data_IF_133835770940
#
_entry.id   IF_133835770940
#
_cell.length_a   1.000
_cell.length_b   1.000
_cell.length_c   1.000
_cell.angle_alpha   90.00
_cell.angle_beta   90.00
_cell.angle_gamma   90.00
#
_symmetry.space_group_name_H-M   'P 1'
#
loop_
_entity.id
_entity.type
_entity.pdbx_description
1 polymer ?
#
# COMPACT_ATOMS: atom_id res chain seq x y z
N UNK A 1 7.58 34.60 28.27
CA UNK A 1 8.42 33.72 27.76
C UNK A 1 9.72 34.37 27.41
N UNK A 2 10.67 33.94 27.43
CA UNK A 2 12.07 34.60 27.30
C UNK A 2 12.10 35.14 25.68
N UNK A 3 12.88 36.06 25.57
CA UNK A 3 13.11 36.45 24.09
C UNK A 3 14.11 35.75 23.27
N UNK A 4 13.70 35.19 21.87
CA UNK A 4 14.26 34.48 20.89
C UNK A 4 15.04 35.41 20.26
N UNK A 5 16.98 35.08 20.42
CA UNK A 5 17.68 36.20 19.63
C UNK A 5 17.72 35.04 18.46
N UNK A 6 17.64 35.71 16.85
CA UNK A 6 18.13 34.74 15.79
C UNK A 6 18.91 35.96 15.28
N UNK A 7 20.28 34.62 14.89
CA UNK A 7 21.31 35.55 14.41
C UNK A 7 21.30 35.32 12.82
N UNK A 8 21.48 36.33 11.81
CA UNK A 8 20.77 36.02 10.17
C UNK A 8 22.58 35.96 9.62
N UNK A 9 23.43 36.10 10.72
CA UNK A 9 24.87 36.21 9.95
C UNK A 9 25.43 34.87 10.07
N UNK A 10 25.14 34.08 10.99
CA UNK A 10 25.40 32.76 11.17
C UNK A 10 24.91 31.28 9.97
N UNK A 11 25.79 30.99 9.54
CA UNK A 11 24.84 29.76 8.64
C UNK A 11 24.25 28.48 9.19
N UNK A 12 23.01 28.83 8.65
CA UNK A 12 21.61 27.92 8.82
C UNK A 12 22.01 26.42 8.82
N UNK A 13 21.18 25.19 9.54
CA UNK A 13 21.20 24.16 9.55
C UNK A 13 20.27 23.66 8.40
N UNK A 14 20.34 22.98 7.63
CA UNK A 14 19.07 21.78 7.12
C UNK A 14 18.21 21.44 7.39
N UNK A 15 16.91 22.05 7.11
CA UNK A 15 15.95 21.73 7.95
C UNK A 15 15.18 20.48 6.62
N UNK A 16 15.52 19.31 7.95
CA UNK A 16 14.54 18.05 7.26
C UNK A 16 13.08 18.31 6.84
N UNK A 17 12.95 17.69 5.79
CA UNK A 17 11.52 17.99 5.44
C UNK A 17 10.92 16.80 5.41
N UNK A 18 11.26 16.02 6.48
CA UNK A 18 10.99 14.11 6.25
C UNK A 18 9.35 14.44 6.02
N UNK A 19 8.39 15.20 6.99
CA UNK A 19 7.00 15.22 7.26
C UNK A 19 6.66 15.32 5.81
N UNK A 20 7.32 16.01 4.85
CA UNK A 20 6.71 15.57 3.37
C UNK A 20 6.80 14.53 2.46
N UNK A 21 7.37 13.38 3.26
CA UNK A 21 7.91 12.30 2.16
C UNK A 21 6.24 11.58 2.01
N UNK A 22 5.28 11.80 3.15
CA UNK A 22 4.04 10.98 2.65
C UNK A 22 2.96 11.07 3.21
N UNK A 23 2.12 10.76 2.66
CA UNK A 23 0.31 11.37 3.42
C UNK A 23 -0.06 9.69 3.28
N UNK A 24 -1.16 9.67 4.47
CA UNK A 24 -2.21 8.29 4.82
C UNK A 24 -3.45 8.77 3.38
N UNK A 25 -4.07 7.90 2.98
CA UNK A 25 -5.77 7.45 2.49
C UNK A 25 -6.03 6.46 3.40
N UNK A 26 -7.24 6.76 3.77
CA UNK A 26 -8.38 5.31 4.05
C UNK A 26 -8.01 4.31 2.90
N UNK A 27 -9.04 3.45 2.13
CA UNK A 27 -8.70 2.76 1.38
C UNK A 27 -8.71 3.08 -0.31
N UNK A 28 -8.01 1.94 -1.20
CA UNK A 28 -7.52 3.00 -2.00
C UNK A 28 -8.63 3.14 -3.16
N UNK A 29 -9.63 2.07 -3.37
CA UNK A 29 -10.82 2.62 -4.27
C UNK A 29 -11.19 3.96 -3.95
N UNK A 30 -11.37 4.39 -3.19
CA UNK A 30 -12.13 6.24 -2.23
C UNK A 30 -11.42 6.81 -3.56
N UNK A 31 -10.36 6.43 -4.57
CA UNK A 31 -9.86 7.44 -5.50
C UNK A 31 -10.27 7.58 -6.72
N UNK A 32 -11.24 6.64 -6.73
CA UNK A 32 -12.03 6.65 -7.71
C UNK A 32 -13.41 7.59 -7.54
N UNK A 33 -13.29 8.03 -6.41
CA UNK A 33 -14.72 9.37 -6.36
C UNK A 33 -13.90 10.58 -6.53
N UNK A 34 -14.71 11.36 -7.26
CA UNK A 34 -14.00 12.62 -7.69
C UNK A 34 -13.75 13.85 -6.48
N UNK A 35 -14.82 13.68 -5.30
CA UNK A 35 -14.78 14.46 -4.39
C UNK A 35 -13.34 13.81 -3.38
N UNK A 36 -12.78 12.79 -3.16
CA UNK A 36 -11.44 12.46 -2.82
C UNK A 36 -10.24 12.72 -3.89
N UNK A 37 -10.48 13.06 -5.53
CA UNK A 37 -9.77 13.24 -6.06
C UNK A 37 -9.73 15.15 -6.37
N UNK A 38 -10.32 15.47 -6.18
CA UNK A 38 -10.14 17.32 -5.53
C UNK A 38 -9.83 17.44 -4.63
N UNK A 39 -9.94 16.68 -3.31
CA UNK A 39 -9.22 16.94 -2.05
C UNK A 39 -7.42 16.57 -2.36
N UNK A 40 -7.54 15.83 -2.89
CA UNK A 40 -5.95 14.97 -3.60
C UNK A 40 -5.21 16.56 -4.27
N UNK A 41 -5.98 16.95 -5.32
CA UNK A 41 -5.19 18.09 -6.28
C UNK A 41 -4.78 19.62 -5.36
N UNK A 42 -6.17 19.30 -4.30
CA UNK A 42 -5.81 20.48 -3.19
C UNK A 42 -4.83 20.57 -2.45
N UNK A 43 -4.36 19.19 -1.63
CA UNK A 43 -3.25 18.54 -1.00
C UNK A 43 -1.96 19.09 -2.02
N UNK A 44 -2.15 18.34 -2.91
CA UNK A 44 -0.88 18.50 -3.39
C UNK A 44 -0.31 19.59 -4.05
N UNK A 45 -1.52 20.93 -4.48
CA UNK A 45 -1.16 22.21 -4.95
C UNK A 45 -0.55 23.07 -3.79
N UNK A 46 -1.31 22.56 -2.47
CA UNK A 46 -0.69 23.33 -1.24
C UNK A 46 0.38 22.70 -0.18
N UNK A 47 0.60 21.56 -0.46
CA UNK A 47 1.40 21.26 0.46
C UNK A 47 2.49 20.39 -0.44
N UNK A 48 2.49 19.39 -1.45
CA UNK A 48 3.31 19.15 -2.37
C UNK A 48 3.99 17.74 -1.74
N UNK A 49 3.01 16.46 -1.14
CA UNK A 49 3.75 15.46 -0.58
C UNK A 49 4.48 14.40 -1.89
N UNK A 50 5.08 13.73 -1.54
CA UNK A 50 6.03 12.66 -2.66
C UNK A 50 4.86 11.08 -2.63
N UNK A 51 4.59 10.80 -1.55
CA UNK A 51 3.56 9.19 -1.57
C UNK A 51 2.47 9.22 -0.88
N UNK A 52 1.99 8.80 -1.40
CA UNK A 52 0.54 8.33 -0.60
C UNK A 52 0.43 6.65 -0.33
N UNK A 53 0.11 6.45 1.19
CA UNK A 53 -0.37 5.32 1.46
C UNK A 53 -1.90 4.88 1.68
N UNK A 54 -2.49 4.03 1.15
CA UNK A 54 -3.98 3.41 1.16
C UNK A 54 -4.21 2.00 1.62
N UNK A 55 -5.10 1.44 2.59
CA UNK A 55 -5.28 0.07 2.75
C UNK A 55 -6.02 -0.72 1.38
N UNK A 56 -5.82 -1.75 1.35
CA UNK A 56 -6.99 -2.66 0.17
C UNK A 56 -6.98 -2.60 -1.01
N UNK A 57 -5.55 -2.24 -1.43
CA UNK A 57 -5.74 -2.72 -3.06
C UNK A 57 -6.21 -3.79 -3.69
N UNK A 58 -5.78 -4.89 -2.97
CA UNK A 58 -6.75 -6.10 -2.94
C UNK A 58 -7.82 -6.29 -2.47
N UNK A 59 -8.96 -5.34 -2.17
CA UNK A 59 -9.91 -5.35 -2.17
C UNK A 59 -11.08 -5.93 -2.94
N UNK A 60 -11.92 -6.44 -2.66
CA UNK A 60 -12.62 -7.12 -3.79
C UNK A 60 -13.33 -6.06 -4.95
N UNK A 61 -13.60 -4.78 -4.11
CA UNK A 61 -13.94 -3.27 -4.50
C UNK A 61 -13.49 -2.99 -5.60
N UNK A 62 -11.87 -3.06 -5.53
CA UNK A 62 -10.62 -2.71 -6.15
C UNK A 62 -10.94 -3.83 -7.64
N UNK A 63 -10.87 -5.02 -7.21
CA UNK A 63 -11.43 -6.07 -8.26
C UNK A 63 -10.23 -7.00 -8.86
N UNK A 64 -9.42 -6.89 -8.14
CA UNK A 64 -7.69 -7.62 -8.92
C UNK A 64 -8.04 -8.86 -8.96
N UNK A 65 -8.35 -9.26 -7.79
CA UNK A 65 -8.32 -10.98 -7.84
C UNK A 65 -9.96 -11.35 -7.94
N UNK A 66 -10.11 -12.29 -8.81
CA UNK A 66 -11.09 -12.78 -9.85
C UNK A 66 -12.40 -12.87 -8.60
N UNK A 67 -13.83 -12.50 -8.75
CA UNK A 67 -15.14 -13.27 -8.38
C UNK A 67 -14.86 -14.89 -9.49
N UNK A 68 -15.36 -16.23 -9.17
CA UNK A 68 -15.67 -17.05 -10.09
C UNK A 68 -16.28 -16.71 -11.47
N UNK A 69 -16.04 -17.20 -11.97
CA UNK A 69 -15.21 -18.36 -12.58
C UNK A 69 -14.32 -17.56 -13.66
N UNK A 70 -13.98 -16.33 -13.75
CA UNK A 70 -12.91 -15.56 -14.31
C UNK A 70 -11.66 -16.05 -14.31
N UNK A 71 -10.96 -16.54 -14.88
CA UNK A 71 -9.00 -17.21 -14.35
C UNK A 71 -8.20 -15.71 -14.46
N UNK A 72 -8.08 -14.79 -14.91
CA UNK A 72 -7.98 -13.78 -14.95
C UNK A 72 -7.85 -12.46 -13.58
N UNK A 73 -6.33 -12.04 -13.23
CA UNK A 73 -6.16 -10.72 -12.29
C UNK A 73 -6.76 -9.42 -13.04
N UNK A 74 -7.50 -8.22 -12.46
CA UNK A 74 -8.36 -7.68 -13.76
C UNK A 74 -7.64 -6.44 -12.70
N UNK A 75 -6.70 -5.38 -13.71
CA UNK A 75 -5.98 -4.24 -12.97
C UNK A 75 -7.11 -3.06 -13.41
N UNK A 76 -7.99 -3.47 -14.00
CA UNK A 76 -8.68 -1.60 -14.87
C UNK A 76 -8.77 -0.40 -13.41
N UNK A 77 -9.22 -1.00 -12.46
CA UNK A 77 -9.56 -0.12 -11.56
C UNK A 77 -8.27 0.29 -10.63
N UNK A 78 -7.20 -0.70 -10.48
CA UNK A 78 -5.89 -0.83 -9.87
C UNK A 78 -5.41 0.90 -10.84
N UNK A 79 -5.45 0.82 -12.32
CA UNK A 79 -4.97 1.92 -12.81
C UNK A 79 -4.98 2.92 -12.78
N UNK A 80 -6.42 2.97 -12.84
CA UNK A 80 -7.35 4.41 -12.67
C UNK A 80 -7.11 5.39 -11.52
N UNK A 81 -6.40 4.08 -10.20
CA UNK A 81 -6.13 4.92 -8.68
C UNK A 81 -4.58 5.29 -8.96
N UNK A 82 -3.81 4.54 -9.13
CA UNK A 82 -2.18 4.48 -9.66
C UNK A 82 -1.87 5.83 -10.57
N UNK A 83 -2.95 5.46 -11.80
CA UNK A 83 -2.49 6.34 -12.85
C UNK A 83 -3.02 8.08 -12.13
N UNK A 84 -4.18 8.19 -11.85
CA UNK A 84 -4.32 9.31 -10.46
C UNK A 84 -3.47 9.83 -9.50
N UNK A 85 -3.01 9.08 -9.27
CA UNK A 85 -1.74 9.03 -7.68
C UNK A 85 -0.65 9.96 -8.72
N UNK A 86 0.28 8.96 -9.54
CA UNK A 86 1.13 9.10 -10.32
C UNK A 86 1.04 10.69 -11.08
N UNK A 87 -0.14 11.15 -11.52
CA UNK A 87 -0.52 12.69 -12.49
C UNK A 87 -0.47 13.37 -11.43
N UNK A 88 -0.73 13.12 -9.79
CA UNK A 88 -0.47 14.38 -8.79
C UNK A 88 0.82 14.27 -8.23
N UNK A 89 2.35 13.58 -9.07
CA UNK A 89 3.39 13.37 -8.32
C UNK A 89 3.29 12.67 -7.46
N UNK A 90 1.96 11.94 -6.72
CA UNK A 90 2.04 10.95 -5.66
C UNK A 90 2.27 9.30 -5.91
N UNK A 91 3.99 8.78 -5.50
CA UNK A 91 3.93 7.62 -5.82
C UNK A 91 2.87 6.50 -4.37
N UNK A 92 2.80 5.35 -5.28
CA UNK A 92 2.36 4.65 -4.51
C UNK A 92 3.34 4.16 -2.90
N UNK A 93 2.61 4.40 -1.84
CA UNK A 93 3.60 3.75 -0.87
C UNK A 93 2.34 2.59 -0.61
N UNK A 94 2.94 0.96 -1.17
CA UNK A 94 2.32 0.27 -1.55
C UNK A 94 1.82 -0.92 -0.60
N UNK A 95 0.56 -0.99 0.52
CA UNK A 95 0.08 -1.82 1.32
C UNK A 95 -0.58 -2.83 0.79
N UNK A 96 0.33 -4.08 0.86
CA UNK A 96 -0.19 -5.23 0.38
C UNK A 96 -1.39 -5.77 0.93
N UNK A 97 -2.40 -5.67 1.10
CA UNK A 97 -3.87 -5.80 1.51
C UNK A 97 -5.12 -5.74 1.27
N UNK A 98 -5.91 -5.81 1.61
CA UNK A 98 -6.47 -6.81 2.85
C UNK A 98 -6.66 -8.34 1.72
N UNK A 99 -7.01 -9.50 2.39
CA UNK A 99 -7.25 -10.74 1.66
C UNK A 99 -8.41 -10.62 0.58
N UNK A 100 -8.02 -11.02 -0.24
CA UNK A 100 -9.54 -11.21 -1.25
C UNK A 100 -10.56 -12.09 -1.38
N UNK A 101 -11.73 -11.88 -1.09
CA UNK A 101 -12.96 -13.16 -0.29
C UNK A 101 -12.71 -14.35 -1.46
N UNK A 102 -11.87 -14.48 -2.35
CA UNK A 102 -11.80 -15.33 -3.16
C UNK A 102 -10.17 -16.33 -2.57
N UNK A 103 -10.27 -15.88 -1.85
CA UNK A 103 -8.41 -16.24 -1.70
C UNK A 103 -8.39 -16.45 0.32
N UNK A 104 -9.52 -15.60 0.57
CA UNK A 104 -9.36 -16.08 2.11
C UNK A 104 -9.45 -17.47 2.87
N UNK A 105 -9.40 -17.63 3.61
CA UNK A 105 -9.01 -18.69 4.62
C UNK A 105 -10.51 -18.93 5.59
N UNK A 106 -11.28 -17.33 6.04
CA UNK A 106 -12.25 -17.55 6.69
C UNK A 106 -13.09 -16.37 6.83
N UNK A 107 -14.36 -16.01 6.90
CA UNK A 107 -15.39 -14.72 6.83
C UNK A 107 -14.96 -13.16 7.96
N UNK A 108 -13.52 -13.82 8.70
CA UNK A 108 -12.99 -12.79 9.57
C UNK A 108 -13.26 -11.20 9.01
N UNK A 109 -13.95 -10.20 9.03
CA UNK A 109 -13.41 -9.30 8.43
C UNK A 109 -13.02 -7.67 9.06
N UNK A 110 -12.84 -6.26 8.98
CA UNK A 110 -12.66 -5.66 9.09
C UNK A 110 -13.18 -4.07 8.63
N UNK A 111 -13.44 -3.06 9.31
CA UNK A 111 -14.53 -1.89 8.95
C UNK A 111 -15.30 -1.79 8.25
N UNK A 112 -16.26 -1.16 7.79
CA UNK A 112 -17.39 -1.21 6.88
C UNK A 112 -17.78 -1.75 5.79
N UNK A 113 -16.18 -1.66 5.08
CA UNK A 113 -16.44 -2.29 4.17
C UNK A 113 -16.17 -3.82 3.33
N UNK A 114 -16.09 -4.49 5.08
CA UNK A 114 -15.46 -5.77 5.18
C UNK A 114 -14.10 -6.39 4.31
N UNK A 115 -13.36 -5.71 4.84
CA UNK A 115 -11.86 -5.97 4.21
C UNK A 115 -11.78 -7.39 4.74
N UNK A 116 -11.82 -8.39 4.49
CA UNK A 116 -11.05 -9.69 5.09
C UNK A 116 -9.56 -9.95 5.58
N UNK A 117 -9.45 -10.32 6.77
CA UNK A 117 -8.64 -10.34 7.70
C UNK A 117 -7.71 -11.20 8.06
N UNK A 118 -8.36 -12.55 7.51
CA UNK A 118 -7.90 -14.04 7.37
C UNK A 118 -6.63 -13.99 6.15
N UNK A 119 -5.34 -15.16 6.99
CA UNK A 119 -3.93 -15.92 5.77
C UNK A 119 -5.13 -16.02 4.39
N UNK A 120 -4.28 -16.06 3.53
CA UNK A 120 -4.68 -16.67 2.52
C UNK A 120 -4.94 -18.47 2.45
N UNK A 121 -6.10 -18.91 1.79
CA UNK A 121 -6.19 -20.31 2.20
C UNK A 121 -4.95 -21.34 1.09
N UNK A 122 -4.69 -20.78 0.30
CA UNK A 122 -2.63 -21.29 -0.56
C UNK A 122 -2.56 -20.26 -0.87
N UNK A 123 -1.12 -20.46 -0.43
CA UNK A 123 0.28 -19.73 -0.49
C UNK A 123 0.68 -19.61 -1.99
N UNK A 124 0.04 -20.32 -2.86
CA UNK A 124 0.82 -20.61 -3.62
C UNK A 124 -0.31 -19.72 -4.41
N UNK A 125 -1.97 -19.68 -4.41
CA UNK A 125 -2.42 -18.34 -4.77
C UNK A 125 -2.10 -17.04 -4.94
N UNK A 126 -1.61 -16.97 -3.62
CA UNK A 126 -1.21 -15.03 -2.76
C UNK A 126 0.00 -15.44 -3.52
N UNK A 127 1.01 -15.98 -3.60
CA UNK A 127 2.07 -15.62 -4.49
C UNK A 127 2.12 -15.21 -5.93
N UNK A 128 0.93 -16.11 -6.49
CA UNK A 128 0.53 -15.92 -8.03
C UNK A 128 0.00 -14.48 -8.07
N UNK A 129 -0.86 -13.97 -6.90
CA UNK A 129 -1.45 -12.36 -7.07
C UNK A 129 -0.30 -11.28 -6.84
N UNK A 130 0.82 -11.61 -5.99
CA UNK A 130 1.81 -11.11 -6.03
C UNK A 130 2.52 -10.75 -7.13
N UNK A 131 3.08 -11.83 -7.79
CA UNK A 131 3.32 -12.04 -9.04
C UNK A 131 2.67 -11.46 -10.14
N UNK A 132 1.36 -11.66 -10.30
CA UNK A 132 1.00 -11.29 -11.80
C UNK A 132 0.57 -9.65 -11.51
N UNK A 133 0.44 -8.81 -9.89
CA UNK A 133 0.58 -7.18 -9.51
C UNK A 133 1.65 -6.67 -9.84
N UNK A 134 2.82 -7.47 -9.35
CA UNK A 134 4.02 -7.04 -9.78
C UNK A 134 4.28 -6.88 -11.29
N UNK A 135 4.62 -7.82 -11.66
CA UNK A 135 4.40 -8.46 -13.50
C UNK A 135 3.82 -6.84 -13.81
N UNK A 136 2.57 -6.45 -14.16
CA UNK A 136 1.50 -5.82 -14.43
C UNK A 136 1.83 -4.00 -14.36
N UNK A 137 2.64 -4.32 -12.66
CA UNK A 137 3.18 -2.29 -12.89
C UNK A 137 4.28 -2.50 -13.64
N UNK A 138 5.37 -3.13 -13.49
CA UNK A 138 5.98 -3.14 -14.34
C UNK A 138 5.88 -2.66 -15.72
N UNK A 139 5.67 -3.90 -16.24
CA UNK A 139 4.97 -3.63 -17.97
C UNK A 139 4.75 -2.17 -17.76
N UNK A 140 3.29 -1.67 -16.67
CA UNK A 140 2.66 -0.32 -16.96
C UNK A 140 3.62 0.90 -17.07
N UNK A 141 4.19 0.54 -15.86
CA UNK A 141 5.17 1.93 -15.00
C UNK A 141 6.56 1.71 -15.17
N UNK A 142 7.16 0.58 -15.55
CA UNK A 142 8.46 0.39 -15.56
C UNK A 142 8.98 0.21 -14.37
N UNK A 143 10.19 -0.90 -14.41
CA UNK A 143 10.95 -1.47 -13.63
C UNK A 143 11.71 -0.22 -12.58
N UNK A 144 12.34 1.11 -13.28
CA UNK A 144 13.03 1.86 -12.63
C UNK A 144 11.38 3.16 -11.98
N UNK A 145 10.42 2.81 -12.08
CA UNK A 145 9.35 3.66 -11.46
C UNK A 145 9.23 3.03 -10.25
N UNK A 146 8.73 1.81 -10.14
CA UNK A 146 9.06 0.79 -9.31
C UNK A 146 10.02 0.12 -8.49
N UNK A 147 11.07 0.84 -8.20
CA UNK A 147 12.38 0.95 -7.47
C UNK A 147 12.02 2.00 -6.49
N UNK A 148 11.43 3.15 -6.87
CA UNK A 148 11.69 4.22 -6.65
C UNK A 148 9.97 4.65 -5.40
N UNK A 149 9.43 2.93 -5.19
CA UNK A 149 8.02 2.72 -4.45
C UNK A 149 8.99 2.31 -3.32
N UNK A 150 7.63 1.75 -2.26
CA UNK A 150 7.67 0.75 -1.04
C UNK A 150 6.95 -0.25 -1.35
N UNK A 151 7.13 -1.38 -0.84
CA UNK A 151 6.26 -2.46 -0.79
C UNK A 151 5.94 -2.63 0.96
N UNK A 152 5.03 -2.40 1.49
CA UNK A 152 4.42 -2.95 2.74
C UNK A 152 3.68 -4.09 2.90
N UNK A 153 4.34 -5.25 3.68
CA UNK A 153 3.20 -6.51 3.71
C UNK A 153 2.58 -5.88 5.18
N UNK A 154 1.15 -6.17 4.58
CA UNK A 154 -0.34 -6.08 5.60
C UNK A 154 -0.13 -4.51 6.39
N UNK A 155 -0.91 -4.60 7.63
CA UNK A 155 -1.41 -3.58 8.21
C UNK A 155 -1.88 -4.11 9.76
N UNK A 156 -1.36 -4.09 10.88
CA UNK A 156 -1.20 -3.96 12.22
C UNK A 156 -1.84 -5.14 12.16
N UNK A 157 -0.68 -6.43 12.04
CA UNK A 157 -0.98 -7.60 12.09
C UNK A 157 -0.55 -8.04 13.71
N UNK A 158 0.03 -7.22 14.51
CA UNK A 158 -0.38 -7.15 16.29
C UNK A 158 -2.30 -6.95 16.53
N UNK A 159 -2.38 -6.89 15.75
CA UNK A 159 -4.07 -6.72 16.96
C UNK A 159 -4.93 -7.38 15.88
N UNK A 160 -5.85 -8.15 16.40
CA UNK A 160 -6.61 -9.25 15.79
C UNK A 160 -7.94 -8.94 15.15
N UNK A 161 -8.30 -7.28 15.01
CA UNK A 161 -8.89 -7.04 14.59
C UNK A 161 -8.34 -6.60 13.03
N UNK A 162 -7.29 -6.98 13.00
CA UNK A 162 -6.51 -6.42 11.32
C UNK A 162 -5.84 -7.95 11.01
N UNK A 163 -5.44 -9.12 11.64
CA UNK A 163 -5.06 -10.28 11.46
C UNK A 163 -5.53 -11.34 12.60
N UNK A 164 -6.30 -12.78 11.23
CA UNK A 164 -7.08 -13.40 12.08
C UNK A 164 -6.12 -14.50 12.21
N UNK A 165 -4.84 -14.41 11.87
CA UNK A 165 -3.59 -15.49 12.12
C UNK A 165 -3.03 -15.34 13.39
N UNK A 166 -1.87 -16.25 13.33
CA UNK A 166 -1.14 -15.82 14.92
C UNK A 166 -0.15 -14.76 13.76
N UNK A 167 1.16 -14.77 15.06
CA UNK A 167 2.54 -14.23 14.83
C UNK A 167 3.21 -15.04 13.43
N UNK A 168 3.12 -16.64 13.83
CA UNK A 168 3.92 -17.10 12.81
C UNK A 168 3.08 -17.10 11.52
N UNK A 169 1.79 -17.17 11.76
CA UNK A 169 1.14 -16.84 9.69
C UNK A 169 1.06 -15.88 9.74
N UNK A 170 1.56 -14.35 10.37
CA UNK A 170 2.05 -13.05 10.09
C UNK A 170 3.36 -13.59 9.14
N UNK A 171 4.40 -14.35 9.97
CA UNK A 171 5.79 -14.87 9.66
C UNK A 171 5.67 -15.12 7.62
N UNK A 172 4.54 -15.80 8.04
CA UNK A 172 4.83 -16.76 6.77
C UNK A 172 3.83 -16.31 5.62
N UNK A 173 3.50 -14.88 5.88
CA UNK A 173 2.57 -14.14 4.72
C UNK A 173 3.76 -12.83 4.79
N UNK A 174 4.81 -12.89 5.46
CA UNK A 174 5.65 -11.88 4.87
C UNK A 174 7.02 -12.49 3.95
N UNK A 175 7.47 -13.78 4.78
CA UNK A 175 8.29 -14.66 4.23
C UNK A 175 8.49 -14.73 2.77
N UNK A 176 6.40 -15.50 2.19
CA UNK A 176 6.24 -15.73 1.01
C UNK A 176 6.14 -14.33 0.32
N UNK A 177 5.24 -13.03 0.64
CA UNK A 177 5.35 -12.04 0.13
C UNK A 177 6.61 -11.65 -0.37
N UNK A 178 7.78 -11.19 0.57
CA UNK A 178 8.99 -10.97 0.17
C UNK A 178 9.91 -11.64 -0.77
N UNK A 179 9.64 -12.60 -0.53
CA UNK A 179 10.47 -13.91 -1.50
C UNK A 179 9.90 -13.58 -2.82
N UNK A 180 8.71 -13.72 -3.51
CA UNK A 180 7.91 -13.23 -4.55
C UNK A 180 8.10 -12.01 -5.09
N UNK A 181 8.67 -11.14 -4.20
CA UNK A 181 8.74 -9.71 -4.57
C UNK A 181 10.72 -9.89 -5.22
N UNK A 182 11.03 -10.08 -4.18
CA UNK A 182 12.51 -10.60 -4.65
C UNK A 182 12.59 -11.46 -5.84
N UNK A 183 11.89 -12.54 -5.99
CA UNK A 183 11.78 -13.27 -7.49
C UNK A 183 11.58 -12.60 -8.42
N UNK A 184 10.59 -11.28 -8.47
CA UNK A 184 10.65 -10.54 -9.52
C UNK A 184 11.85 -9.49 -10.18
N UNK A 185 12.22 -8.95 -8.72
CA UNK A 185 13.34 -8.07 -9.38
C UNK A 185 14.01 -7.64 -7.26
N UNK A 186 15.75 -8.31 -7.43
CA UNK A 186 15.79 -8.10 -5.69
C UNK A 186 16.18 -7.02 -5.26
N UNK A 187 16.17 -5.93 -6.21
CA UNK A 187 16.45 -3.99 -5.62
C UNK A 187 14.57 -4.06 -5.36
N UNK A 188 13.68 -4.44 -5.64
CA UNK A 188 12.46 -3.89 -4.82
C UNK A 188 12.59 -3.64 -3.42
N UNK A 189 11.80 -2.87 -2.75
CA UNK A 189 12.01 -2.61 -1.50
C UNK A 189 10.74 -3.21 -0.80
N UNK A 190 10.94 -4.00 0.11
CA UNK A 190 9.79 -4.51 0.65
C UNK A 190 10.24 -4.41 2.66
N UNK A 191 9.08 -4.04 2.81
CA UNK A 191 9.09 -3.77 4.33
C UNK A 191 7.61 -4.46 5.63
N UNK A 192 7.85 -4.41 6.49
CA UNK A 192 7.07 -4.86 7.32
C UNK A 192 7.98 -4.61 9.37
N UNK A 193 7.00 -4.94 10.15
CA UNK A 193 5.94 -5.79 10.37
C UNK A 193 4.36 -4.34 10.34
N UNK A 194 4.64 -3.25 10.03
CA UNK A 194 3.25 -2.30 9.98
C UNK A 194 1.92 -2.80 11.49
N UNK A 195 3.16 -2.96 12.36
CA UNK A 195 2.73 -3.08 13.90
C UNK A 195 1.51 -1.70 14.00
N UNK A 196 0.70 -1.61 15.08
CA UNK A 196 -0.03 -0.07 15.66
C UNK A 196 0.72 0.65 16.88
N UNK A 197 1.55 -0.36 17.14
CA UNK A 197 2.64 0.55 18.26
C UNK A 197 3.59 0.28 17.77
N UNK A 198 4.69 1.16 18.01
CA UNK A 198 6.10 1.88 17.77
C UNK A 198 6.40 1.27 19.06
N UNK A 199 7.52 0.54 18.69
CA UNK A 199 8.37 0.10 19.84
C UNK A 199 9.30 0.75 20.37
#
# INVERSE_FOLDING_TARGET
MPPVTINLSEPGRPFNRFFLEGIGSCHAYLTLREDWREHARLVQREIGFKSVRAHGIFHDLVGIYPSWPNPTFNFQNLDKIYDFWLSQGLKPYVELSFMPEGLASGTQSCFRYHANVTPPKDFAEWNALIQAFLTHLIERYGINELLSWNFEVWNEPDLSYFWGGDMQGYFNLYANTARTIKACDPRLRVGGPATSRSA
#
